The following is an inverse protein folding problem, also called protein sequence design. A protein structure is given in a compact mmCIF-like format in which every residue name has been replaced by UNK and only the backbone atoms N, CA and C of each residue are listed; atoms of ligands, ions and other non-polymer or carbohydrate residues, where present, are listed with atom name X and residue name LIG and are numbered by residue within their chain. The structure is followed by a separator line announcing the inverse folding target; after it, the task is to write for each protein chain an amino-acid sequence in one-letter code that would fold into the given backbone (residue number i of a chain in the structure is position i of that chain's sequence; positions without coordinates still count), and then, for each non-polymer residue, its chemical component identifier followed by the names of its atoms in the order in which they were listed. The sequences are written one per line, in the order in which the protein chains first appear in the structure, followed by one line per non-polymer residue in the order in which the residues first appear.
data_IF_660041432206
#
_entry.id   IF_660041432206
#
_cell.length_a   1.000
_cell.length_b   1.000
_cell.length_c   1.000
_cell.angle_alpha   90.00
_cell.angle_beta   90.00
_cell.angle_gamma   90.00
#
_symmetry.space_group_name_H-M   'P 1'
#
loop_
_entity.id
_entity.type
_entity.pdbx_description
1 polymer ?
#
# COMPACT_ATOMS: atom_id res chain seq x y z
N UNK A 1 -26.81 9.53 -0.67
CA UNK A 1 -26.30 10.36 -1.78
C UNK A 1 -24.49 10.08 -1.20
N UNK A 2 -24.25 9.29 -2.93
CA UNK A 2 -22.73 8.53 -2.86
C UNK A 2 -21.64 9.71 -2.96
N UNK A 3 -20.80 10.06 -2.07
CA UNK A 3 -19.88 11.06 -2.48
C UNK A 3 -18.89 9.90 -3.33
N UNK A 4 -19.13 9.84 -4.23
CA UNK A 4 -18.10 9.38 -5.14
C UNK A 4 -16.86 10.21 -5.13
N UNK A 5 -15.83 10.14 -4.24
CA UNK A 5 -14.44 10.86 -3.95
C UNK A 5 -13.81 10.74 -5.31
N UNK A 6 -13.19 11.07 -6.58
CA UNK A 6 -12.10 11.23 -7.18
C UNK A 6 -11.36 10.08 -6.61
N UNK A 7 -11.73 9.25 -7.45
CA UNK A 7 -10.60 7.76 -7.87
C UNK A 7 -9.21 8.62 -8.57
N UNK A 8 -8.19 8.30 -7.54
CA UNK A 8 -6.93 8.93 -7.83
C UNK A 8 -6.41 7.89 -9.11
N UNK A 9 -6.79 8.80 -10.47
CA UNK A 9 -6.35 7.54 -11.75
C UNK A 9 -5.02 7.47 -12.00
N UNK A 10 -4.34 7.91 -11.16
CA UNK A 10 -2.51 7.75 -11.48
C UNK A 10 -1.90 6.46 -11.00
N UNK A 11 -2.65 5.78 -9.94
CA UNK A 11 -2.57 4.68 -9.41
C UNK A 11 -2.55 3.46 -10.53
N UNK A 12 -3.74 3.96 -11.32
CA UNK A 12 -4.29 3.19 -12.43
C UNK A 12 -4.10 3.11 -13.06
N UNK A 13 -2.87 3.91 -13.79
CA UNK A 13 -2.18 3.87 -15.06
C UNK A 13 -1.33 2.84 -15.02
N UNK A 14 -0.59 2.47 -16.19
CA UNK A 14 0.64 1.71 -16.68
C UNK A 14 1.90 1.99 -15.76
N UNK A 15 2.79 1.20 -15.27
CA UNK A 15 4.24 1.67 -14.00
C UNK A 15 4.71 2.61 -15.14
N UNK A 16 5.97 3.13 -14.43
CA UNK A 16 6.74 4.52 -15.52
C UNK A 16 8.32 3.49 -15.83
N UNK A 17 8.37 2.83 -14.37
CA UNK A 17 9.70 1.98 -14.89
C UNK A 17 9.39 0.90 -15.76
N UNK A 18 10.60 0.62 -16.41
CA UNK A 18 11.03 -0.40 -16.83
C UNK A 18 11.88 -1.44 -16.49
N UNK A 19 11.28 -2.85 -15.79
CA UNK A 19 12.37 -3.41 -15.49
C UNK A 19 12.75 -4.41 -16.73
N UNK A 20 13.98 -4.78 -16.65
CA UNK A 20 14.41 -5.92 -17.52
C UNK A 20 14.36 -7.18 -16.56
N UNK A 21 13.85 -8.04 -17.14
CA UNK A 21 13.83 -9.56 -16.92
C UNK A 21 15.56 -9.83 -16.05
N UNK A 22 15.31 -10.78 -15.06
CA UNK A 22 16.87 -11.49 -14.76
C UNK A 22 17.48 -11.62 -15.57
N UNK A 23 18.57 -11.56 -15.73
CA UNK A 23 19.43 -12.28 -16.75
C UNK A 23 19.65 -13.75 -15.82
N UNK A 24 19.71 -14.14 -14.71
CA UNK A 24 19.44 -14.94 -14.16
C UNK A 24 18.25 -15.87 -13.84
N UNK A 25 17.95 -17.00 -14.73
CA UNK A 25 17.00 -17.44 -14.48
C UNK A 25 16.55 -17.96 -12.89
N UNK A 26 14.82 -17.84 -12.41
CA UNK A 26 14.89 -18.14 -11.25
C UNK A 26 15.16 -17.81 -9.81
N UNK A 27 15.87 -16.72 -10.23
CA UNK A 27 16.12 -15.69 -9.06
C UNK A 27 15.33 -15.78 -8.08
N UNK A 28 15.16 -15.92 -6.81
CA UNK A 28 13.97 -15.61 -5.53
C UNK A 28 13.91 -14.47 -5.29
N UNK A 29 14.45 -13.60 -5.62
CA UNK A 29 14.18 -12.00 -5.25
C UNK A 29 13.40 -11.05 -6.26
N UNK A 30 12.33 -10.36 -5.80
CA UNK A 30 11.53 -9.45 -6.60
C UNK A 30 12.46 -8.38 -7.19
N UNK A 31 12.46 -7.76 -8.37
CA UNK A 31 13.10 -6.58 -8.64
C UNK A 31 12.47 -5.40 -8.25
N UNK A 32 11.92 -5.09 -6.85
CA UNK A 32 11.65 -3.58 -6.49
C UNK A 32 12.42 -2.68 -6.37
N UNK A 33 13.91 -3.26 -6.28
CA UNK A 33 15.03 -2.13 -6.26
C UNK A 33 14.76 -1.36 -7.52
N UNK A 34 14.39 -1.90 -8.46
CA UNK A 34 13.78 -0.79 -9.71
C UNK A 34 13.35 -0.18 -9.89
N UNK A 35 11.85 -0.48 -9.20
CA UNK A 35 10.85 0.29 -9.36
C UNK A 35 10.85 1.92 -8.86
N UNK A 36 10.27 2.95 -9.22
CA UNK A 36 9.66 3.50 -8.73
C UNK A 36 8.68 3.59 -7.21
N UNK A 37 9.21 4.78 -6.25
CA UNK A 37 7.97 4.76 -4.75
C UNK A 37 7.03 4.74 -5.79
N UNK A 38 6.13 5.51 -6.39
CA UNK A 38 4.91 5.33 -7.57
C UNK A 38 4.23 3.98 -7.77
N UNK A 39 5.55 3.10 -8.25
CA UNK A 39 5.38 2.04 -8.68
C UNK A 39 4.68 0.59 -8.01
N UNK A 40 5.86 1.10 -6.82
CA UNK A 40 6.04 0.25 -5.72
C UNK A 40 4.09 0.70 -4.94
N UNK A 41 4.14 1.99 -4.84
CA UNK A 41 2.49 1.71 -4.39
C UNK A 41 1.56 0.87 -5.47
N UNK A 42 1.70 1.13 -6.81
CA UNK A 42 0.80 0.80 -7.86
C UNK A 42 0.80 -0.95 -7.75
N UNK A 43 2.19 -1.35 -7.57
CA UNK A 43 2.10 -2.74 -7.08
C UNK A 43 1.58 -3.20 -5.64
N UNK A 44 1.22 -2.65 -4.83
CA UNK A 44 0.47 -2.92 -3.73
C UNK A 44 -0.42 -2.86 -3.61
N UNK A 45 -1.27 -1.56 -4.57
CA UNK A 45 -3.00 -1.35 -4.86
C UNK A 45 -3.19 -2.54 -5.31
N UNK A 46 -2.56 -2.94 -6.61
CA UNK A 46 -2.73 -4.31 -7.39
C UNK A 46 -2.95 -5.48 -6.60
N UNK A 47 -1.86 -5.93 -5.89
CA UNK A 47 -1.88 -6.91 -4.88
C UNK A 47 -2.90 -7.15 -4.30
N UNK A 48 -3.67 -5.68 -3.48
CA UNK A 48 -5.08 -5.55 -2.52
C UNK A 48 -5.98 -6.22 -3.17
N UNK A 49 -6.29 -5.44 -4.70
CA UNK A 49 -7.45 -5.51 -4.95
C UNK A 49 -7.23 -7.24 -5.39
N UNK A 50 -6.29 -8.24 -5.85
CA UNK A 50 -6.33 -9.46 -6.10
C UNK A 50 -6.93 -9.97 -4.33
N UNK A 51 -6.94 -9.27 -3.71
CA UNK A 51 -7.85 -10.41 -2.79
C UNK A 51 -9.19 -10.62 -2.23
N UNK A 52 -9.89 -11.35 -2.73
CA UNK A 52 -11.20 -11.84 -3.10
C UNK A 52 -12.23 -11.18 -1.82
N UNK A 53 -11.51 -10.49 -0.50
CA UNK A 53 -12.46 -10.05 0.31
C UNK A 53 -12.83 -8.70 -0.04
N UNK A 54 -11.99 -8.03 -0.42
CA UNK A 54 -11.79 -6.52 -0.96
C UNK A 54 -13.16 -6.16 -1.48
N UNK A 55 -14.26 -5.26 -1.12
CA UNK A 55 -15.18 -4.84 -1.93
C UNK A 55 -14.83 -3.10 -2.51
N UNK A 56 -14.25 -2.85 -1.94
CA UNK A 56 -13.81 -1.18 -2.28
C UNK A 56 -12.22 -0.54 -1.92
N UNK A 57 -10.86 -0.41 -2.76
CA UNK A 57 -10.19 0.31 -2.52
C UNK A 57 -10.09 1.50 -2.73
N UNK A 58 -8.71 2.39 -2.50
CA UNK A 58 -8.76 3.53 -2.76
C UNK A 58 -7.45 3.81 -1.74
N UNK A 59 -6.85 5.18 -2.87
CA UNK A 59 -5.83 5.81 -1.69
C UNK A 59 -6.44 6.46 -0.35
N UNK A 60 -5.92 7.08 0.37
CA UNK A 60 -5.39 7.80 1.54
C UNK A 60 -5.40 8.94 1.45
N UNK A 61 -5.85 10.08 0.88
CA UNK A 61 -5.18 11.44 0.97
C UNK A 61 -4.31 12.09 -0.38
N UNK A 62 -3.49 12.81 -0.42
CA UNK A 62 -2.93 13.54 -1.62
C UNK A 62 -1.33 13.58 -1.26
N UNK A 63 -0.54 13.29 -2.18
CA UNK A 63 1.13 13.54 -1.31
C UNK A 63 1.00 15.32 -1.22
N UNK A 64 1.67 15.20 0.18
CA UNK A 64 1.78 15.97 1.16
C UNK A 64 0.50 16.44 1.99
N UNK A 65 -0.29 15.96 2.26
CA UNK A 65 -1.18 16.06 3.33
C UNK A 65 -0.74 14.91 4.68
N UNK A 66 -0.79 15.25 5.45
CA UNK A 66 -1.07 14.34 6.77
C UNK A 66 -2.00 13.27 6.07
N UNK A 67 -1.26 12.13 5.88
CA UNK A 67 -1.71 10.96 5.53
C UNK A 67 -1.68 10.13 6.82
N UNK A 68 -2.16 10.44 7.91
CA UNK A 68 -1.87 9.31 9.43
C UNK A 68 -1.14 8.35 9.44
N UNK A 69 -0.39 8.04 8.57
CA UNK A 69 0.34 6.75 8.39
C UNK A 69 0.03 5.45 7.15
N UNK A 70 -1.04 5.55 6.37
CA UNK A 70 -1.47 5.08 5.62
C UNK A 70 -1.77 5.38 4.15
N UNK A 71 -1.50 4.92 3.28
CA UNK A 71 -1.57 4.87 1.88
C UNK A 71 -2.52 4.27 1.19
N UNK A 72 -3.30 3.45 1.90
CA UNK A 72 -4.30 2.40 1.21
C UNK A 72 -5.55 2.31 2.56
N UNK A 73 -6.96 2.28 1.88
CA UNK A 73 -7.80 1.42 2.34
C UNK A 73 -8.49 0.20 1.74
N UNK A 74 -8.53 -0.39 2.42
CA UNK A 74 -9.68 -1.80 1.63
C UNK A 74 -10.97 -1.91 2.58
N UNK A 75 -12.23 -2.14 2.07
CA UNK A 75 -13.59 -1.95 2.74
C UNK A 75 -13.33 -3.58 2.70
N UNK A 76 -13.76 -4.63 3.54
CA UNK A 76 -14.19 -5.83 3.25
C UNK A 76 -15.82 -6.12 3.31
N UNK A 77 -15.54 -7.18 2.41
CA UNK A 77 -16.98 -7.73 2.11
C UNK A 77 -18.06 -7.64 3.13
N UNK A 78 -17.13 -8.20 4.20
CA UNK A 78 -17.79 -9.29 5.63
C UNK A 78 -18.38 -8.08 6.90
N UNK A 79 -17.04 -7.07 6.64
CA UNK A 79 -17.53 -6.52 8.00
C UNK A 79 -17.34 -4.91 7.62
N UNK A 80 -17.80 -4.23 8.37
CA UNK A 80 -18.38 -2.93 8.58
C UNK A 80 -16.23 -2.17 8.74
N UNK A 81 -15.37 -2.90 8.96
CA UNK A 81 -13.92 -2.56 8.95
C UNK A 81 -13.18 -2.63 7.82
N UNK A 82 -12.38 -1.58 8.17
CA UNK A 82 -11.20 -1.37 6.97
C UNK A 82 -9.86 -2.46 7.35
N UNK A 83 -9.37 -3.08 6.18
CA UNK A 83 -7.79 -3.19 6.57
C UNK A 83 -7.14 -1.98 5.58
N UNK A 84 -6.17 -1.24 6.33
CA UNK A 84 -5.29 -0.53 5.76
C UNK A 84 -4.11 -0.53 5.69
N UNK A 85 -2.91 -0.35 4.67
CA UNK A 85 -1.99 -0.80 4.40
C UNK A 85 -1.31 0.56 4.16
N UNK A 86 0.08 0.42 4.55
CA UNK A 86 1.13 1.53 4.53
C UNK A 86 2.55 0.81 3.19
N UNK A 87 2.64 1.76 2.17
CA UNK A 87 3.81 1.10 1.64
C UNK A 87 5.19 1.93 1.80
N UNK A 88 6.36 1.29 1.90
CA UNK A 88 7.20 1.87 2.16
C UNK A 88 8.58 0.62 1.42
N UNK A 89 8.79 1.60 0.21
CA UNK A 89 10.24 1.53 -0.37
C UNK A 89 11.50 1.87 -0.23
N UNK A 90 11.49 1.50 0.99
CA UNK A 90 12.82 1.57 1.98
C UNK A 90 13.47 0.30 2.24
N UNK A 91 14.74 0.73 2.46
CA UNK A 91 15.47 -0.28 1.83
C UNK A 91 16.17 -0.43 3.85
N UNK A 92 16.25 -1.42 4.61
CA UNK A 92 17.02 -2.22 5.67
C UNK A 92 15.36 -1.27 6.77
N UNK A 93 14.50 -1.18 6.52
CA UNK A 93 12.37 -1.66 7.16
C UNK A 93 12.99 -2.04 8.02
N UNK A 94 13.72 -2.15 9.46
CA UNK A 94 13.83 -3.27 10.06
C UNK A 94 13.11 -3.03 11.19
N UNK A 95 13.23 -3.54 12.61
CA UNK A 95 12.23 -3.69 13.91
C UNK A 95 12.16 -1.79 14.09
N UNK A 96 12.55 -0.70 14.15
CA UNK A 96 12.62 0.14 14.89
C UNK A 96 11.62 1.19 13.76
N UNK A 97 11.32 0.95 12.80
CA UNK A 97 10.67 1.29 11.83
C UNK A 97 9.42 0.82 12.04
N UNK A 98 9.45 -0.34 11.61
CA UNK A 98 7.91 -1.25 12.57
C UNK A 98 7.25 -0.57 13.29
N UNK A 99 7.86 -0.93 14.40
CA UNK A 99 7.31 -0.07 15.84
C UNK A 99 6.93 1.35 15.67
N UNK A 100 7.65 2.07 15.06
CA UNK A 100 7.17 3.88 14.17
C UNK A 100 5.96 3.44 13.32
N UNK A 101 5.77 3.15 12.59
CA UNK A 101 4.87 2.92 11.47
C UNK A 101 3.65 2.40 12.51
N UNK A 102 3.58 1.09 13.30
CA UNK A 102 2.41 0.92 14.38
C UNK A 102 2.20 1.64 15.03
N UNK A 103 3.03 2.31 15.63
CA UNK A 103 2.72 3.60 16.79
C UNK A 103 2.18 4.73 16.11
N UNK A 104 2.71 5.56 14.65
CA UNK A 104 1.90 6.24 13.94
C UNK A 104 0.49 5.84 13.77
N UNK A 105 0.15 4.60 13.25
CA UNK A 105 -0.98 3.79 13.00
C UNK A 105 -1.83 4.03 14.33
N UNK A 106 -1.70 3.70 15.19
CA UNK A 106 -2.47 3.44 16.41
C UNK A 106 -3.17 4.98 16.98
N UNK A 107 -2.37 5.97 16.60
CA UNK A 107 -2.63 7.43 16.98
C UNK A 107 -3.57 7.94 16.19
N UNK A 108 -3.57 7.94 15.08
CA UNK A 108 -4.28 7.97 14.01
C UNK A 108 -5.74 7.46 14.12
N UNK A 109 -6.76 8.09 13.59
CA UNK A 109 -8.18 8.08 13.33
C UNK A 109 -8.63 6.59 12.68
N UNK A 110 -7.55 6.10 11.57
CA UNK A 110 -7.93 4.98 11.33
C UNK A 110 -7.53 3.76 12.24
N UNK A 111 -7.00 3.97 13.46
CA UNK A 111 -6.91 2.87 14.63
C UNK A 111 -8.11 2.12 14.81
N UNK A 112 -9.29 2.95 15.19
CA UNK A 112 -10.66 2.49 15.79
C UNK A 112 -11.74 2.27 14.14
N UNK A 113 -11.22 2.11 13.05
CA UNK A 113 -11.99 2.34 11.68
C UNK A 113 -11.59 0.39 11.14
N UNK A 114 -10.55 0.47 11.63
CA UNK A 114 -9.70 -0.66 11.13
C UNK A 114 -9.40 -2.00 11.62
N UNK A 115 -9.74 -3.19 11.66
CA UNK A 115 -9.30 -4.34 11.97
C UNK A 115 -7.75 -4.80 12.18
N UNK A 116 -7.03 -4.65 10.79
CA UNK A 116 -6.18 -4.96 9.98
C UNK A 116 -5.26 -3.94 9.40
N UNK A 117 -3.88 -3.46 10.13
CA UNK A 117 -2.97 -2.74 9.30
C UNK A 117 -1.58 -3.90 8.91
N UNK A 118 -1.01 -3.04 7.46
CA UNK A 118 -0.40 -4.24 6.73
C UNK A 118 0.87 -3.67 6.51
N UNK A 119 1.92 -3.71 6.65
CA UNK A 119 3.04 -3.45 6.47
C UNK A 119 3.48 -3.61 4.68
N UNK A 120 3.30 -2.92 3.95
CA UNK A 120 4.17 -3.38 2.62
C UNK A 120 5.58 -3.08 2.02
N UNK A 121 6.29 -3.75 2.56
CA UNK A 121 8.14 -3.29 2.30
C UNK A 121 8.76 -3.88 1.08
N UNK A 122 10.06 -3.00 0.51
CA UNK A 122 10.30 -3.45 -0.47
C UNK A 122 11.74 -4.53 0.03
N UNK A 123 11.65 -5.03 0.69
CA UNK A 123 12.78 -6.55 1.12
C UNK A 123 12.02 -7.60 0.78
N UNK A 124 13.15 -8.09 -0.03
CA UNK A 124 12.09 -9.33 -0.60
C UNK A 124 13.57 -10.53 -0.55
#
# INVERSE_FOLDING_TARGET
MEDRRQVHSWLETPPLSKIDPPVETRKQELPFGGLTWEDFERLCLRLVRLESTVEHCQLYGVRGQKQEGIDIYARKTSADKYSVYQCKRVRDFGPTNIEGAVSKFLVGAWASKSDTFVLCTSES
#
